data_IF_617312367777
#
_entry.id   IF_617312367777
#
_cell.length_a   1.000
_cell.length_b   1.000
_cell.length_c   1.000
_cell.angle_alpha   90.00
_cell.angle_beta   90.00
_cell.angle_gamma   90.00
#
_symmetry.space_group_name_H-M   'P 1'
#
loop_
_entity.id
_entity.type
_entity.pdbx_description
1 polymer ?
#
# COMPACT_ATOMS: atom_id res chain seq x y z
N UNK A 1 -1.90 79.36 34.03
CA UNK A 1 -2.85 79.86 33.45
C UNK A 1 -3.23 78.66 32.75
N UNK A 2 -4.45 77.85 32.58
CA UNK A 2 -4.87 77.38 31.53
C UNK A 2 -4.09 76.47 30.72
N UNK A 3 -4.22 74.81 30.86
CA UNK A 3 -4.55 74.09 29.77
C UNK A 3 -4.83 74.51 28.16
N UNK A 4 -4.30 73.39 27.28
CA UNK A 4 -4.96 72.40 26.88
C UNK A 4 -4.11 70.82 25.73
N UNK A 5 -4.16 69.86 26.00
CA UNK A 5 -4.18 69.03 25.02
C UNK A 5 -4.66 68.88 23.96
N UNK A 6 -4.06 68.61 23.00
CA UNK A 6 -4.68 67.27 22.03
C UNK A 6 -3.77 66.15 21.15
N UNK A 7 -4.27 65.39 20.95
CA UNK A 7 -3.27 64.47 20.26
C UNK A 7 -3.70 63.69 18.44
N UNK A 8 -3.05 63.35 17.79
CA UNK A 8 -2.79 63.03 16.63
C UNK A 8 -1.61 61.69 16.87
N UNK A 9 -1.70 60.30 16.72
CA UNK A 9 -2.91 58.95 15.76
C UNK A 9 -1.75 58.08 15.14
N UNK A 10 -1.97 56.76 15.66
CA UNK A 10 -2.04 55.88 14.85
C UNK A 10 -1.25 55.42 13.58
N UNK A 11 -0.68 54.71 13.41
CA UNK A 11 -0.93 53.49 11.87
C UNK A 11 -0.11 52.66 12.24
N UNK A 12 -0.41 51.62 12.99
CA UNK A 12 0.24 50.28 12.76
C UNK A 12 -0.29 49.59 11.38
N UNK A 13 0.80 49.11 10.83
CA UNK A 13 0.32 48.25 9.08
C UNK A 13 0.40 46.94 9.61
N UNK A 14 -0.85 46.17 9.76
CA UNK A 14 -1.11 44.74 9.84
C UNK A 14 -1.24 44.14 8.52
N UNK A 15 0.20 43.62 8.41
CA UNK A 15 0.42 42.33 7.04
C UNK A 15 -0.43 41.47 7.59
N UNK A 16 -1.33 40.98 6.78
CA UNK A 16 -2.24 40.09 6.47
C UNK A 16 -1.25 39.17 5.93
N UNK A 17 -0.39 37.89 6.15
CA UNK A 17 -0.13 36.73 6.11
C UNK A 17 -1.46 35.80 4.83
N UNK A 18 -2.00 36.17 3.81
CA UNK A 18 -2.81 35.10 3.31
C UNK A 18 -2.30 33.66 3.34
N UNK A 19 -2.72 33.13 4.84
CA UNK A 19 -2.20 31.45 4.50
C UNK A 19 -2.94 30.80 3.76
N UNK A 20 -2.81 30.52 3.07
CA UNK A 20 -2.96 29.05 2.10
C UNK A 20 -3.20 27.98 2.96
N UNK A 21 -4.00 27.77 3.71
CA UNK A 21 -4.64 26.32 4.59
C UNK A 21 -5.08 25.56 2.69
N UNK A 22 -4.60 24.98 2.34
CA UNK A 22 -4.70 23.47 1.73
C UNK A 22 -5.49 22.54 2.96
N UNK A 23 -6.31 22.42 2.73
CA UNK A 23 -7.34 21.58 2.94
C UNK A 23 -7.47 19.90 2.48
N UNK A 24 -6.33 19.55 3.45
CA UNK A 24 -6.08 18.18 3.23
C UNK A 24 -7.45 17.58 3.56
N UNK A 25 -8.04 16.66 2.66
CA UNK A 25 -9.31 16.22 2.30
C UNK A 25 -8.76 14.70 2.88
N UNK A 26 -8.37 14.26 3.96
CA UNK A 26 -8.20 12.64 4.53
C UNK A 26 -9.32 11.91 3.83
N UNK A 27 -8.85 10.82 2.83
CA UNK A 27 -10.26 10.28 1.99
C UNK A 27 -10.47 9.34 3.23
N UNK A 28 -11.16 8.46 3.63
CA UNK A 28 -11.63 7.63 4.48
C UNK A 28 -11.60 6.27 3.78
N UNK A 29 -10.81 5.28 3.48
CA UNK A 29 -11.15 4.21 2.88
C UNK A 29 -11.24 3.13 4.09
N UNK A 30 -12.61 2.96 3.80
CA UNK A 30 -13.30 1.58 4.24
C UNK A 30 -12.63 0.91 3.87
N UNK A 31 -12.18 -0.26 4.94
CA UNK A 31 -11.46 -1.53 5.18
C UNK A 31 -12.50 -2.53 4.55
N UNK A 32 -12.33 -3.49 3.80
CA UNK A 32 -12.74 -4.65 2.83
C UNK A 32 -12.32 -5.84 2.97
N UNK A 33 -13.40 -6.72 3.29
CA UNK A 33 -12.68 -7.94 3.19
C UNK A 33 -11.79 -8.85 2.25
N UNK A 34 -10.53 -9.20 2.23
CA UNK A 34 -10.60 -10.34 1.11
C UNK A 34 -11.24 -10.96 -0.18
N UNK A 35 -12.49 -11.83 0.53
CA UNK A 35 -12.93 -11.91 -0.27
C UNK A 35 -14.25 -11.12 -1.24
N UNK A 36 -14.21 -9.71 -0.27
CA UNK A 36 -15.01 -8.57 -1.59
C UNK A 36 -13.88 -8.35 -2.38
N UNK A 37 -12.67 -8.01 -1.95
CA UNK A 37 -11.33 -7.68 -2.85
C UNK A 37 -11.37 -8.81 -4.28
N UNK A 38 -11.44 -10.07 -4.11
CA UNK A 38 -11.36 -10.44 -5.06
C UNK A 38 -12.64 -10.71 -6.08
N UNK A 39 -13.82 -10.65 -5.17
CA UNK A 39 -15.39 -10.53 -6.48
C UNK A 39 -15.18 -8.84 -6.89
N UNK A 40 -14.44 -8.38 -6.71
CA UNK A 40 -14.55 -6.91 -6.92
C UNK A 40 -13.50 -6.83 -8.37
N UNK A 41 -12.89 -7.86 -8.04
CA UNK A 41 -11.37 -7.94 -9.00
C UNK A 41 -12.38 -8.52 -10.27
N UNK A 42 -12.25 -10.00 -9.91
CA UNK A 42 -13.51 -10.66 -11.28
C UNK A 42 -14.42 -9.58 -11.81
N UNK A 43 -15.14 -9.05 -10.57
CA UNK A 43 -15.83 -7.67 -11.71
C UNK A 43 -15.27 -6.76 -12.63
N UNK A 44 -14.32 -6.80 -11.91
CA UNK A 44 -13.11 -5.39 -13.09
C UNK A 44 -12.77 -6.77 -13.91
N UNK A 45 -12.23 -7.63 -13.85
CA UNK A 45 -11.28 -8.54 -15.53
C UNK A 45 -12.75 -8.71 -16.22
N UNK A 46 -13.86 -8.90 -15.84
CA UNK A 46 -14.86 -9.25 -16.47
C UNK A 46 -15.73 -8.17 -17.36
N UNK A 47 -15.59 -7.25 -16.74
CA UNK A 47 -15.76 -5.90 -17.62
C UNK A 47 -14.39 -4.67 -18.29
N UNK A 48 -13.38 -5.73 -18.55
CA UNK A 48 -12.44 -5.18 -18.75
C UNK A 48 -12.29 -5.15 -20.68
N UNK A 49 -12.28 -4.01 -21.16
CA UNK A 49 -11.92 -3.73 -22.51
C UNK A 49 -10.40 -4.45 -22.66
N UNK A 50 -9.18 -4.12 -22.26
CA UNK A 50 -8.35 -4.98 -22.62
C UNK A 50 -7.51 -5.02 -20.98
N UNK A 51 -6.10 -5.51 -21.59
CA UNK A 51 -5.13 -6.01 -20.58
C UNK A 51 -4.89 -4.85 -19.34
N UNK A 52 -5.22 -3.77 -19.60
CA UNK A 52 -4.72 -2.13 -19.03
C UNK A 52 -5.76 -1.78 -17.88
N UNK A 53 -7.13 -2.70 -18.20
CA UNK A 53 -8.44 -1.62 -17.41
C UNK A 53 -8.26 -2.23 -15.86
N UNK A 54 -7.58 -2.81 -15.28
CA UNK A 54 -7.52 -3.41 -14.15
C UNK A 54 -5.78 -3.08 -13.70
N UNK A 55 -5.33 -2.25 -13.69
CA UNK A 55 -3.58 -2.23 -13.46
C UNK A 55 -3.31 -1.12 -12.21
N UNK A 56 -4.90 -0.67 -11.64
CA UNK A 56 -4.17 -0.60 -10.57
C UNK A 56 -4.98 -1.82 -9.00
N UNK A 57 -5.45 -1.94 -9.58
CA UNK A 57 -6.35 -3.39 -8.93
C UNK A 57 -5.70 -3.54 -7.54
N UNK A 58 -4.08 -4.48 -7.59
CA UNK A 58 -3.22 -4.26 -6.66
C UNK A 58 -2.90 -3.39 -5.71
N UNK A 59 -3.07 -1.93 -5.87
CA UNK A 59 -2.72 -0.59 -4.97
C UNK A 59 -4.04 -0.86 -4.96
N UNK A 60 -5.09 -0.61 -5.07
CA UNK A 60 -6.64 -0.37 -4.72
C UNK A 60 -6.77 -2.06 -3.63
N UNK A 61 -6.47 -3.12 -3.63
CA UNK A 61 -6.17 -4.32 -2.88
C UNK A 61 -6.07 -3.92 -1.72
N UNK A 62 -4.25 -3.16 -1.71
CA UNK A 62 -3.39 -3.22 -0.78
C UNK A 62 -4.30 -1.76 0.25
N UNK A 63 -4.47 -0.98 -0.35
CA UNK A 63 -4.83 0.29 0.08
C UNK A 63 -6.89 0.01 1.07
N UNK A 64 -7.87 -0.78 0.45
CA UNK A 64 -8.83 -1.04 1.16
C UNK A 64 -8.98 -2.63 1.85
N UNK A 65 -7.49 -3.32 1.71
CA UNK A 65 -7.55 -4.39 2.73
C UNK A 65 -7.24 -3.80 4.01
N UNK A 66 -6.47 -3.01 4.22
CA UNK A 66 -5.68 -2.36 5.15
C UNK A 66 -6.12 -0.86 5.75
N UNK A 67 -6.78 -0.02 4.90
CA UNK A 67 -7.32 1.45 5.05
C UNK A 67 -6.38 1.83 4.79
N UNK A 68 -5.79 2.12 4.14
CA UNK A 68 -4.36 2.83 3.64
C UNK A 68 -4.19 3.43 2.52
N UNK A 69 -3.81 5.37 2.39
CA UNK A 69 -4.19 5.83 1.23
C UNK A 69 -2.66 6.36 0.24
N UNK A 70 -1.56 5.21 0.93
CA UNK A 70 -0.36 5.60 0.46
C UNK A 70 0.30 5.43 -0.91
N UNK A 71 -0.94 3.82 -1.63
CA UNK A 71 -0.82 4.30 -3.20
C UNK A 71 -2.01 5.08 -3.68
N UNK A 72 -2.63 5.90 -3.53
CA UNK A 72 -2.89 7.05 -4.15
C UNK A 72 -2.28 8.30 -4.56
N UNK A 73 -2.66 8.75 -6.04
CA UNK A 73 -2.27 10.12 -6.24
C UNK A 73 -3.62 10.66 -6.87
N UNK A 74 -3.64 12.07 -6.37
CA UNK A 74 -4.72 12.39 -7.02
C UNK A 74 -6.07 11.83 -7.19
N UNK A 75 -6.24 11.18 -6.02
CA UNK A 75 -7.73 10.41 -5.72
C UNK A 75 -7.54 9.27 -6.54
N UNK A 76 -6.65 8.95 -7.37
CA UNK A 76 -6.55 7.65 -8.09
C UNK A 76 -5.29 6.62 -7.82
N UNK A 77 -6.33 5.04 -7.50
CA UNK A 77 -5.27 4.45 -7.23
C UNK A 77 -3.64 4.24 -8.58
N UNK A 78 -2.51 4.39 -7.83
CA UNK A 78 -1.40 3.61 -8.96
C UNK A 78 -1.26 2.47 -9.56
N UNK A 79 -0.85 2.22 -10.37
CA UNK A 79 -0.69 1.23 -11.28
C UNK A 79 0.09 0.02 -10.22
N UNK A 80 0.06 -1.19 -10.67
CA UNK A 80 0.71 -2.15 -9.85
C UNK A 80 2.26 -2.44 -10.32
N UNK A 81 2.20 -1.80 -11.74
CA UNK A 81 4.15 -1.03 -11.75
C UNK A 81 4.56 0.18 -11.25
N UNK A 82 3.96 0.61 -10.86
CA UNK A 82 4.29 1.92 -9.80
C UNK A 82 4.67 1.34 -8.36
N UNK A 83 3.93 0.45 -7.91
CA UNK A 83 3.90 0.23 -6.53
C UNK A 83 5.46 0.37 -6.26
N UNK A 84 6.13 -0.27 -6.55
CA UNK A 84 7.96 -0.73 -6.04
C UNK A 84 8.34 0.43 -6.18
N UNK A 85 8.48 1.37 -6.89
CA UNK A 85 9.13 2.57 -7.00
C UNK A 85 8.83 3.89 -5.86
N UNK A 86 7.14 3.59 -5.79
CA UNK A 86 6.37 4.40 -4.78
C UNK A 86 6.94 3.94 -3.05
N UNK A 87 7.31 2.36 -2.84
CA UNK A 87 7.36 2.32 -2.03
C UNK A 87 8.96 2.50 -1.19
N UNK A 88 9.77 2.33 -2.40
CA UNK A 88 11.23 2.74 -2.32
C UNK A 88 11.91 3.74 -1.78
N UNK A 89 10.51 4.54 -2.29
CA UNK A 89 10.78 6.04 -2.55
C UNK A 89 10.21 6.67 -1.08
N UNK A 90 9.38 5.77 -0.52
CA UNK A 90 8.75 6.68 0.27
C UNK A 90 9.44 6.12 2.09
N UNK A 91 9.15 7.21 2.79
CA UNK A 91 9.55 7.60 3.88
C UNK A 91 8.12 6.34 5.17
N UNK A 92 7.26 6.50 4.04
CA UNK A 92 6.22 5.06 4.75
C UNK A 92 6.04 4.13 4.77
N UNK A 93 7.14 3.72 4.15
CA UNK A 93 7.20 1.82 4.02
C UNK A 93 8.68 1.75 3.89
N UNK A 94 9.14 0.43 4.14
CA UNK A 94 10.10 0.19 4.83
C UNK A 94 10.71 -1.48 4.16
N UNK A 95 11.68 -1.87 3.80
CA UNK A 95 11.96 -2.55 3.28
C UNK A 95 12.49 -3.76 4.36
N UNK A 96 11.79 -4.69 4.97
CA UNK A 96 11.77 -5.65 6.41
C UNK A 96 12.93 -6.35 6.28
N UNK A 97 12.71 -6.58 4.88
CA UNK A 97 14.21 -7.73 4.62
C UNK A 97 14.09 -9.14 3.73
N UNK A 98 14.49 -9.81 3.16
CA UNK A 98 14.40 -11.15 2.30
C UNK A 98 13.57 -12.06 2.85
N UNK A 99 12.70 -12.55 1.83
CA UNK A 99 12.21 -13.85 2.19
C UNK A 99 12.60 -15.14 2.37
N UNK A 100 13.89 -15.42 2.05
CA UNK A 100 14.93 -16.63 2.43
C UNK A 100 15.13 -16.84 4.18
N UNK A 101 14.93 -15.62 4.62
CA UNK A 101 15.23 -15.41 6.42
C UNK A 101 14.24 -16.08 7.08
N UNK A 102 13.79 -16.86 8.09
CA UNK A 102 12.25 -17.10 8.66
C UNK A 102 11.85 -16.33 9.66
N UNK A 103 12.94 -15.74 10.07
CA UNK A 103 12.56 -14.22 10.75
C UNK A 103 11.99 -13.70 10.15
N UNK A 104 12.09 -12.97 9.21
CA UNK A 104 11.43 -12.16 8.22
C UNK A 104 10.00 -12.52 8.06
N UNK A 105 9.79 -13.41 7.26
CA UNK A 105 8.57 -14.08 7.19
C UNK A 105 7.56 -14.26 8.46
N UNK A 106 8.10 -14.78 9.60
CA UNK A 106 7.88 -14.71 11.36
C UNK A 106 6.88 -13.43 11.33
N UNK A 107 8.01 -12.73 11.46
CA UNK A 107 7.47 -11.30 11.43
C UNK A 107 6.21 -10.13 10.49
N UNK A 108 6.58 -11.04 8.83
CA UNK A 108 5.63 -10.64 8.26
C UNK A 108 4.12 -11.00 8.76
N UNK A 109 3.86 -12.23 8.77
CA UNK A 109 3.00 -12.94 9.39
C UNK A 109 2.20 -12.04 10.85
N UNK A 110 2.91 -12.19 11.35
CA UNK A 110 2.68 -11.49 13.06
C UNK A 110 2.08 -9.84 12.84
N UNK A 111 2.99 -8.85 11.88
CA UNK A 111 2.64 -7.73 11.62
C UNK A 111 1.38 -7.81 10.70
N UNK A 112 0.82 -8.54 9.68
CA UNK A 112 -0.28 -8.62 9.17
C UNK A 112 -1.56 -9.01 10.24
N UNK A 113 -1.27 -9.93 10.75
CA UNK A 113 -1.97 -10.32 11.76
C UNK A 113 -2.58 -8.84 13.04
N UNK A 114 -1.51 -8.39 13.50
CA UNK A 114 -1.76 -6.62 13.57
C UNK A 114 -2.31 -5.68 12.80
N UNK A 115 -2.77 -5.84 11.81
CA UNK A 115 -3.71 -5.04 10.99
C UNK A 115 -2.14 -4.03 9.93
N UNK A 116 -1.13 -4.24 10.47
CA UNK A 116 0.09 -3.71 9.52
C UNK A 116 0.15 -4.13 8.37
N UNK A 117 0.17 -2.97 7.26
CA UNK A 117 0.18 -3.10 6.14
C UNK A 117 1.78 -4.02 5.49
N UNK A 118 1.96 -5.13 5.10
CA UNK A 118 2.84 -5.81 4.65
C UNK A 118 2.65 -6.67 3.54
N UNK A 119 3.59 -6.33 2.38
CA UNK A 119 3.71 -6.64 1.23
C UNK A 119 5.13 -7.64 0.79
N UNK A 120 4.60 -8.36 0.00
CA UNK A 120 6.05 -9.18 -0.60
C UNK A 120 6.72 -8.41 -1.73
N UNK A 121 7.35 -8.50 -2.52
CA UNK A 121 8.30 -7.85 -3.73
C UNK A 121 8.93 -8.31 -4.40
N UNK A 122 9.08 -9.10 -5.67
CA UNK A 122 10.35 -9.67 -6.17
C UNK A 122 10.58 -9.00 -6.99
N UNK A 123 12.01 -7.92 -6.77
CA UNK A 123 12.84 -6.64 -6.97
C UNK A 123 13.62 -7.26 -7.99
N UNK A 124 13.82 -8.87 -8.02
CA UNK A 124 14.96 -9.58 -9.15
C UNK A 124 14.04 -9.81 -10.54
N UNK A 125 12.16 -9.36 -10.62
CA UNK A 125 11.55 -9.61 -11.39
C UNK A 125 11.27 -8.65 -12.19
N UNK A 126 10.92 -8.06 -13.47
CA UNK A 126 11.05 -7.10 -14.74
C UNK A 126 9.66 -6.25 -14.21
N UNK A 127 8.89 -7.22 -13.86
CA UNK A 127 7.42 -6.60 -13.26
C UNK A 127 7.10 -6.28 -11.77
N UNK A 128 8.31 -6.47 -10.87
CA UNK A 128 8.20 -6.03 -9.57
C UNK A 128 6.77 -6.25 -9.27
N UNK A 129 6.81 -7.61 -9.32
CA UNK A 129 5.28 -8.21 -8.93
C UNK A 129 4.93 -8.20 -7.06
N UNK A 130 3.52 -7.24 -7.27
CA UNK A 130 3.37 -7.22 -5.41
C UNK A 130 2.60 -8.01 -5.59
N UNK A 131 2.68 -8.76 -4.05
CA UNK A 131 1.95 -9.95 -3.40
C UNK A 131 1.56 -9.17 -1.51
N UNK A 132 0.33 -9.57 -1.39
CA UNK A 132 -0.21 -9.08 -0.05
C UNK A 132 -0.13 -10.08 0.88
N UNK A 133 0.63 -9.92 1.68
CA UNK A 133 0.38 -10.83 3.15
C UNK A 133 -0.61 -10.42 4.50
N UNK A 134 -1.83 -11.29 4.26
CA UNK A 134 -2.84 -11.20 4.97
C UNK A 134 -2.80 -11.87 5.91
N UNK A 135 -4.01 -11.61 7.17
CA UNK A 135 -4.26 -12.21 8.13
C UNK A 135 -3.96 -13.80 7.72
N UNK A 136 -3.58 -14.58 9.09
CA UNK A 136 -3.89 -16.40 9.03
C UNK A 136 -2.76 -16.40 9.61
N UNK A 137 -2.35 -17.83 8.92
CA UNK A 137 -1.30 -18.90 9.76
C UNK A 137 -0.43 -19.43 8.44
N UNK A 138 0.91 -19.36 9.11
CA UNK A 138 2.15 -19.31 8.13
C UNK A 138 2.01 -20.43 7.73
N UNK A 139 2.71 -21.48 6.83
CA UNK A 139 2.55 -23.11 6.61
C UNK A 139 3.69 -23.43 6.18
N UNK A 140 4.20 -24.30 6.53
CA UNK A 140 5.57 -24.96 5.61
C UNK A 140 5.85 -25.13 4.00
N UNK A 141 6.31 -24.76 3.48
CA UNK A 141 6.70 -24.76 2.28
C UNK A 141 7.86 -25.99 1.86
N UNK A 142 7.62 -26.95 0.96
CA UNK A 142 8.68 -27.93 1.12
C UNK A 142 9.35 -26.93 -0.42
N UNK A 143 9.11 -26.78 -1.06
CA UNK A 143 10.01 -25.40 -1.95
C UNK A 143 10.86 -24.94 -1.32
N UNK A 144 10.97 -24.19 -0.52
CA UNK A 144 11.20 -23.04 0.06
C UNK A 144 11.95 -23.33 0.87
N UNK A 145 12.01 -24.57 1.63
CA UNK A 145 12.44 -24.96 3.02
C UNK A 145 12.08 -23.89 4.13
N UNK A 146 11.28 -23.21 4.01
CA UNK A 146 11.11 -22.11 4.94
C UNK A 146 9.16 -22.07 5.74
N UNK A 147 8.83 -21.67 6.90
CA UNK A 147 7.39 -21.35 6.77
C UNK A 147 7.17 -20.40 6.42
N UNK A 148 5.95 -20.29 5.23
CA UNK A 148 5.66 -19.13 4.53
C UNK A 148 4.35 -18.72 4.83
N UNK A 149 4.39 -16.83 4.86
CA UNK A 149 2.63 -16.30 5.19
C UNK A 149 1.63 -17.06 4.53
N UNK A 150 0.64 -16.36 4.74
CA UNK A 150 -0.49 -16.70 4.44
C UNK A 150 -0.41 -14.92 3.01
N UNK A 151 -1.13 -15.49 2.21
CA UNK A 151 -1.36 -14.10 1.18
C UNK A 151 -2.22 -14.08 0.16
N UNK A 152 -2.67 -13.05 -0.83
CA UNK A 152 -3.47 -12.79 -1.70
C UNK A 152 -2.60 -12.37 -2.95
N UNK A 153 -2.80 -12.42 -3.85
CA UNK A 153 -2.23 -11.54 -5.10
C UNK A 153 -3.74 -11.44 -6.36
N UNK A 154 -3.46 -10.38 -6.88
CA UNK A 154 -3.89 -9.93 -8.11
C UNK A 154 -3.22 -9.47 -9.06
N UNK A 155 -3.76 -9.91 -10.43
CA UNK A 155 -2.91 -9.97 -11.37
C UNK A 155 -2.88 -9.08 -13.04
N UNK A 156 -2.40 -8.25 -13.52
CA UNK A 156 -3.33 -7.87 -14.87
C UNK A 156 -4.16 -9.12 -15.73
N UNK A 157 -4.69 -8.13 -16.41
CA UNK A 157 -5.41 -9.68 -17.14
C UNK A 157 -4.37 -10.13 -18.61
N UNK A 158 -4.81 -11.27 -18.23
CA UNK A 158 -3.71 -12.35 -19.42
C UNK A 158 -2.51 -13.01 -17.98
N UNK A 159 -2.61 -12.38 -16.71
CA UNK A 159 -1.87 -13.20 -15.84
C UNK A 159 -2.37 -14.19 -15.31
N UNK A 160 -1.26 -14.96 -14.15
CA UNK A 160 -2.17 -16.09 -13.65
C UNK A 160 -3.48 -15.78 -13.06
N UNK A 161 -4.38 -16.98 -12.43
CA UNK A 161 -5.81 -16.70 -11.64
C UNK A 161 -5.33 -15.85 -10.25
N UNK A 162 -5.84 -14.88 -9.78
CA UNK A 162 -5.78 -14.39 -8.98
C UNK A 162 -5.64 -15.37 -7.83
N UNK A 163 -5.80 -15.48 -6.44
CA UNK A 163 -6.02 -15.66 -5.36
C UNK A 163 -5.86 -15.27 -4.25
N UNK A 164 -6.52 -15.92 -3.04
CA UNK A 164 -6.72 -15.72 -1.74
C UNK A 164 -6.62 -16.97 -0.77
N UNK A 165 -6.01 -16.54 0.58
CA UNK A 165 -5.62 -17.47 1.60
C UNK A 165 -4.76 -18.30 0.93
N UNK A 166 -3.93 -18.38 -0.28
CA UNK A 166 -2.70 -19.02 -0.13
C UNK A 166 -1.67 -18.52 0.87
N UNK A 167 -0.43 -19.72 0.29
CA UNK A 167 0.73 -19.35 0.88
C UNK A 167 1.93 -18.46 0.22
N UNK A 168 2.88 -17.89 0.61
CA UNK A 168 3.46 -17.22 -0.17
C UNK A 168 4.05 -17.56 -1.47
N UNK A 169 4.49 -19.10 -1.52
CA UNK A 169 4.99 -20.18 -2.21
C UNK A 169 4.17 -20.32 -3.61
N UNK A 170 3.12 -19.59 -3.37
CA UNK A 170 2.34 -19.92 -4.78
C UNK A 170 2.41 -18.70 -5.41
N UNK A 171 2.62 -17.77 -5.26
CA UNK A 171 3.33 -16.50 -6.17
C UNK A 171 4.71 -16.74 -6.88
N UNK A 172 5.79 -17.61 -6.29
CA UNK A 172 7.18 -17.71 -6.45
C UNK A 172 7.61 -18.92 -6.21
N UNK A 173 8.47 -19.80 -7.41
CA UNK A 173 8.92 -20.70 -7.44
C UNK A 173 10.22 -20.73 -6.02
N UNK A 174 10.82 -19.75 -5.91
CA UNK A 174 12.11 -19.63 -4.91
C UNK A 174 11.85 -18.11 -4.45
N UNK A 175 12.36 -18.15 -2.63
CA UNK A 175 12.53 -16.75 -1.97
C UNK A 175 13.31 -16.03 -2.64
N UNK A 176 14.11 -16.44 -3.55
CA UNK A 176 15.25 -15.48 -4.51
C UNK A 176 14.64 -14.22 -4.95
N UNK A 177 15.27 -12.85 -4.43
CA UNK A 177 14.72 -11.79 -5.03
C UNK A 177 13.14 -11.36 -4.57
N UNK A 178 12.75 -12.45 -3.61
CA UNK A 178 11.90 -11.52 -2.51
C UNK A 178 12.29 -10.94 -1.71
N UNK A 179 11.53 -9.66 -1.42
CA UNK A 179 11.71 -9.01 -0.03
C UNK A 179 10.18 -8.53 0.40
N UNK A 180 10.62 -8.54 1.83
CA UNK A 180 9.43 -8.01 2.45
C UNK A 180 9.11 -7.07 2.86
N UNK A 181 8.60 -6.31 2.35
CA UNK A 181 7.91 -4.44 2.77
C UNK A 181 6.73 -4.36 3.96
N UNK A 182 7.00 -3.08 4.83
CA UNK A 182 6.27 -2.97 6.22
C UNK A 182 5.92 -1.57 5.90
N UNK A 183 4.87 -1.37 5.98
CA UNK A 183 4.47 0.60 6.02
C UNK A 183 4.81 0.98 7.72
N UNK A 184 5.09 2.47 7.86
CA UNK A 184 5.59 2.70 9.14
C UNK A 184 4.37 3.17 10.01
#
# INVERSE_FOLDING_TARGET
MKTKLIPISFLAAIVLLVGCSRDVTTVNIEKESIEHLIDEYDDCQSSAENALSCKDFTAKAISKYYGVEDLMVEGKYINYDEIYDFVDGSDAWRNYGKASRQVVLDNAQKFANEGVPVIAINTSDDNKFVVLIIEGEQSKSSKWGVNVPNCAAFFPKNGPEPFINKTLNYAWSSPDGVEIWVRN
#
